data_IF_112645877476
#
_entry.id   IF_112645877476
#
_cell.length_a   1.000
_cell.length_b   1.000
_cell.length_c   1.000
_cell.angle_alpha   90.00
_cell.angle_beta   90.00
_cell.angle_gamma   90.00
#
_symmetry.space_group_name_H-M   'P 1'
#
loop_
_entity.id
_entity.type
_entity.pdbx_description
1 polymer ?
#
# COMPACT_ATOMS: atom_id res chain seq x y z
N UNK A 1 12.10 -20.95 10.27
CA UNK A 1 13.16 -20.79 10.11
C UNK A 1 14.13 -19.34 8.83
N UNK A 2 14.52 -18.21 8.92
CA UNK A 2 14.91 -17.17 8.65
C UNK A 2 16.23 -17.49 7.44
N UNK A 3 16.85 -18.28 7.38
CA UNK A 3 18.08 -18.65 7.10
C UNK A 3 18.42 -18.84 5.46
N UNK A 4 16.96 -19.67 5.10
CA UNK A 4 17.14 -19.41 3.48
C UNK A 4 16.79 -18.28 2.60
N UNK A 5 16.44 -17.41 3.22
CA UNK A 5 16.19 -15.71 2.41
C UNK A 5 18.05 -15.38 2.27
N UNK A 6 19.10 -16.07 3.28
CA UNK A 6 20.32 -15.19 2.83
C UNK A 6 21.22 -15.55 1.74
N UNK A 7 20.52 -16.82 0.89
CA UNK A 7 20.90 -17.14 -0.32
C UNK A 7 20.45 -16.35 -1.43
N UNK A 8 19.57 -15.80 -1.34
CA UNK A 8 19.30 -14.21 -2.47
C UNK A 8 19.46 -13.58 -2.86
N UNK A 9 20.59 -13.83 -3.68
CA UNK A 9 21.21 -12.74 -4.90
C UNK A 9 20.55 -12.04 -5.90
N UNK A 10 19.19 -11.64 -5.64
CA UNK A 10 18.55 -10.65 -6.45
C UNK A 10 18.50 -9.15 -5.57
N UNK A 11 18.41 -7.79 -6.39
CA UNK A 11 18.00 -7.07 -5.83
C UNK A 11 16.72 -7.10 -5.20
N UNK A 12 16.00 -6.05 -4.14
CA UNK A 12 15.23 -6.26 -2.88
C UNK A 12 13.81 -6.64 -4.20
N UNK A 13 13.43 -8.23 -3.84
CA UNK A 13 12.63 -8.67 -4.79
C UNK A 13 11.35 -9.10 -4.31
N UNK A 14 10.15 -9.95 -5.21
CA UNK A 14 9.15 -10.02 -3.93
C UNK A 14 9.41 -10.87 -3.29
N UNK A 15 10.17 -11.63 -2.34
CA UNK A 15 10.76 -12.06 -0.93
C UNK A 15 10.74 -11.73 -0.11
N UNK A 16 11.59 -10.28 -0.43
CA UNK A 16 12.22 -9.56 0.85
C UNK A 16 10.50 -8.70 1.30
N UNK A 17 10.23 -8.00 0.12
CA UNK A 17 9.06 -7.18 -0.02
C UNK A 17 7.90 -7.71 0.95
N UNK A 18 7.25 -9.28 0.61
CA UNK A 18 6.37 -9.79 1.19
C UNK A 18 7.35 -10.08 2.62
N UNK A 19 8.14 -10.31 3.19
CA UNK A 19 8.47 -10.56 4.54
C UNK A 19 8.64 -9.56 4.99
N UNK A 20 8.90 -8.51 4.21
CA UNK A 20 8.40 -6.69 5.04
C UNK A 20 7.28 -6.77 5.20
N UNK A 21 6.30 -6.91 4.67
CA UNK A 21 4.54 -6.44 4.44
C UNK A 21 4.20 -7.61 5.69
N UNK A 22 4.53 -8.64 5.34
CA UNK A 22 4.29 -9.03 7.04
C UNK A 22 4.39 -9.60 7.96
N UNK A 23 5.75 -8.37 8.01
CA UNK A 23 6.41 -8.08 9.49
C UNK A 23 5.87 -6.75 9.97
N UNK A 24 5.18 -6.27 8.95
CA UNK A 24 4.66 -4.87 9.41
C UNK A 24 3.17 -5.89 10.26
N UNK A 25 2.43 -6.54 8.95
CA UNK A 25 1.29 -7.12 9.55
C UNK A 25 1.30 -7.80 10.90
N UNK A 26 2.52 -7.83 11.72
CA UNK A 26 3.01 -8.69 12.70
C UNK A 26 3.34 -6.97 14.30
N UNK A 27 3.23 -6.17 13.33
CA UNK A 27 3.46 -5.01 13.60
C UNK A 27 4.57 -4.82 14.74
N UNK A 28 5.84 -5.12 14.14
CA UNK A 28 7.63 -5.56 14.28
C UNK A 28 7.94 -3.97 13.35
N UNK A 29 8.57 -3.14 14.65
CA UNK A 29 8.66 -1.35 14.31
C UNK A 29 9.92 -1.83 13.16
N UNK A 30 10.93 -2.86 13.12
CA UNK A 30 12.10 -3.13 12.26
C UNK A 30 12.04 -3.05 10.84
N UNK A 31 10.69 -3.46 10.59
CA UNK A 31 10.04 -3.51 9.19
C UNK A 31 9.79 -1.83 8.53
N UNK A 32 9.71 -1.16 9.34
CA UNK A 32 9.17 0.34 8.87
C UNK A 32 10.58 1.17 8.33
N UNK A 33 11.77 0.58 9.59
CA UNK A 33 12.69 1.37 9.86
C UNK A 33 13.68 0.69 8.39
N UNK A 34 13.58 -0.94 8.22
CA UNK A 34 14.01 -1.64 6.89
C UNK A 34 13.49 -0.92 5.32
N UNK A 35 12.26 -0.81 5.32
CA UNK A 35 11.35 0.04 4.25
C UNK A 35 12.18 1.36 3.78
N UNK A 36 12.73 2.31 5.21
CA UNK A 36 12.91 3.44 5.09
C UNK A 36 14.38 3.76 4.70
N UNK A 37 14.79 2.51 5.57
CA UNK A 37 16.70 2.36 4.86
C UNK A 37 16.76 1.79 3.46
N UNK A 38 15.80 1.03 2.53
CA UNK A 38 15.81 1.03 1.11
C UNK A 38 15.59 2.12 0.78
N UNK A 39 14.40 2.65 0.96
CA UNK A 39 14.05 4.39 0.29
C UNK A 39 15.21 4.92 0.08
N UNK A 40 15.79 5.24 0.97
CA UNK A 40 17.19 5.98 1.47
C UNK A 40 18.00 5.44 0.29
N UNK A 41 18.39 4.30 -0.04
CA UNK A 41 19.13 3.82 -0.53
C UNK A 41 18.67 3.87 -2.27
N UNK A 42 17.87 4.20 -2.75
CA UNK A 42 16.88 4.18 -3.89
C UNK A 42 16.51 2.49 -3.95
N UNK A 43 16.82 1.78 -3.27
CA UNK A 43 16.38 -0.14 -3.19
C UNK A 43 15.08 -0.36 -3.62
N UNK A 44 13.60 0.81 -3.16
CA UNK A 44 12.88 0.58 -2.63
C UNK A 44 12.01 -0.15 -4.31
N UNK A 45 11.82 -1.21 -4.45
CA UNK A 45 10.76 -1.59 -5.47
C UNK A 45 9.24 -1.00 -4.91
N UNK A 46 8.68 -0.27 -5.39
CA UNK A 46 7.11 0.23 -4.91
C UNK A 46 6.36 -0.87 -5.55
N UNK A 47 6.64 -1.49 -6.77
CA UNK A 47 5.78 -2.74 -7.63
C UNK A 47 6.01 -4.09 -6.94
N UNK A 48 6.93 -4.29 -6.35
CA UNK A 48 7.16 -5.56 -5.58
C UNK A 48 6.37 -5.66 -4.65
N UNK A 49 6.45 -4.26 -3.50
CA UNK A 49 5.94 -3.54 -1.87
C UNK A 49 4.46 -3.87 -2.77
N UNK A 50 3.69 -3.14 -3.51
CA UNK A 50 2.64 -3.09 -4.18
C UNK A 50 1.86 -3.97 -4.21
N UNK A 51 2.46 -4.76 -5.23
CA UNK A 51 1.90 -6.50 -5.03
C UNK A 51 2.06 -7.51 -3.70
N UNK A 52 2.92 -7.45 -2.91
CA UNK A 52 3.10 -8.01 -1.64
C UNK A 52 2.04 -7.69 -0.91
N UNK A 53 1.66 -6.41 -0.86
CA UNK A 53 0.44 -6.00 -0.33
C UNK A 53 -0.25 -6.51 -0.32
N UNK A 54 -1.52 -6.25 -1.71
CA UNK A 54 -2.49 -6.98 -2.44
C UNK A 54 -2.77 -8.37 -2.00
N UNK A 55 -1.69 -9.02 -2.64
CA UNK A 55 -1.57 -10.85 -2.34
C UNK A 55 -1.87 -10.81 -0.80
N UNK A 56 -0.91 -10.25 0.59
CA UNK A 56 -1.34 -10.80 1.68
C UNK A 56 -2.32 -10.38 2.15
N UNK A 57 -3.13 -9.35 1.93
CA UNK A 57 -4.28 -9.22 2.11
C UNK A 57 -5.65 -9.77 1.78
N UNK A 58 -5.41 -10.01 0.29
CA UNK A 58 -6.28 -10.59 -0.13
C UNK A 58 -6.20 -12.53 0.00
N UNK A 59 -5.00 -12.62 0.59
CA UNK A 59 -5.13 -14.38 1.49
C UNK A 59 -4.88 -14.17 2.86
N UNK A 60 -6.06 -12.70 3.55
CA UNK A 60 -5.81 -13.07 4.70
C UNK A 60 -4.94 -13.28 5.81
N UNK A 61 -3.67 -13.13 5.20
CA UNK A 61 -2.66 -13.19 5.89
C UNK A 61 -1.92 -11.98 6.87
N UNK A 62 -2.33 -10.72 6.34
CA UNK A 62 -1.95 -9.52 6.77
C UNK A 62 -3.52 -8.74 6.61
N UNK A 63 -3.69 -7.96 7.41
CA UNK A 63 -4.99 -7.25 8.06
C UNK A 63 -4.54 -5.79 7.39
N UNK A 64 -5.25 -4.78 6.64
CA UNK A 64 -5.37 -3.43 6.31
C UNK A 64 -4.66 -2.65 8.01
N UNK A 65 -5.74 -2.76 8.49
CA UNK A 65 -6.07 -1.98 9.95
C UNK A 65 -4.62 -2.25 10.76
N UNK A 66 -3.37 -3.33 10.48
CA UNK A 66 -2.22 -3.18 10.88
C UNK A 66 -1.16 -2.42 10.27
N UNK A 67 -1.61 -2.27 8.67
CA UNK A 67 -0.29 -2.07 7.75
C UNK A 67 -0.28 -0.36 7.99
N UNK A 68 -1.63 -0.11 7.68
CA UNK A 68 -1.79 1.16 7.30
C UNK A 68 -1.24 2.14 8.28
N UNK A 69 -1.39 2.05 9.32
CA UNK A 69 -0.51 3.27 10.02
C UNK A 69 0.58 3.40 9.89
N UNK A 70 1.50 1.81 9.81
CA UNK A 70 3.06 2.20 9.54
C UNK A 70 3.61 2.77 8.17
N UNK A 71 2.53 2.74 7.21
CA UNK A 71 2.88 3.16 5.88
C UNK A 71 2.48 4.18 6.03
N UNK A 72 1.62 5.00 7.21
CA UNK A 72 1.41 6.59 7.08
C UNK A 72 2.96 7.23 7.70
N UNK A 73 3.05 6.21 9.03
CA UNK A 73 4.46 6.82 9.13
C UNK A 73 5.97 6.67 8.35
N UNK A 74 5.81 5.93 7.22
CA UNK A 74 7.03 5.59 6.20
C UNK A 74 6.59 6.82 5.29
N UNK A 75 4.93 7.81 5.23
CA UNK A 75 5.23 8.76 4.67
C UNK A 75 5.72 10.08 4.68
N UNK A 76 5.36 10.21 5.99
CA UNK A 76 5.59 11.06 6.91
C UNK A 76 6.94 11.27 7.05
N UNK A 77 7.74 10.61 6.94
CA UNK A 77 9.24 10.45 7.05
C UNK A 77 9.99 10.46 6.11
N UNK A 78 9.67 10.61 5.06
CA UNK A 78 10.76 11.43 4.10
C UNK A 78 10.39 10.01 3.11
N UNK A 79 9.41 9.18 2.78
CA UNK A 79 9.39 8.26 1.84
C UNK A 79 7.94 8.26 0.83
N UNK A 80 7.24 9.20 0.97
CA UNK A 80 6.31 9.72 0.46
C UNK A 80 6.08 9.36 -0.94
N UNK A 81 7.18 9.69 -1.34
CA UNK A 81 7.02 9.33 -3.01
C UNK A 81 6.74 7.60 -3.41
N UNK A 82 7.85 6.68 -2.28
CA UNK A 82 7.39 5.18 -2.29
C UNK A 82 6.31 4.64 -1.97
N UNK A 83 6.07 5.39 -0.70
CA UNK A 83 4.64 4.83 -0.13
C UNK A 83 3.31 5.16 -0.70
N UNK A 84 3.14 6.53 -1.99
CA UNK A 84 2.63 6.43 -2.80
C UNK A 84 2.69 5.80 -4.01
N UNK A 85 3.64 5.55 -4.49
CA UNK A 85 3.64 4.42 -5.79
C UNK A 85 3.44 2.88 -5.33
N UNK A 86 3.85 2.39 -3.59
CA UNK A 86 3.55 1.45 -3.43
C UNK A 86 1.54 1.08 -3.71
N UNK A 87 1.07 2.02 -2.84
CA UNK A 87 -0.27 2.25 -2.56
C UNK A 87 -1.25 2.13 -3.90
N UNK A 88 -0.03 3.07 -5.34
CA UNK A 88 -1.07 3.13 -6.01
C UNK A 88 -1.13 1.69 -7.03
N UNK A 89 0.05 0.90 -6.69
CA UNK A 89 0.59 -0.75 -7.40
C UNK A 89 -1.02 -1.45 -6.57
N UNK A 90 -0.84 -1.18 -5.31
CA UNK A 90 -2.15 -2.43 -4.39
C UNK A 90 -3.41 -1.95 -4.85
N UNK A 91 -3.73 -0.76 -5.21
CA UNK A 91 -5.21 -0.19 -4.69
C UNK A 91 -6.10 -0.81 -5.83
N UNK A 92 -5.74 -1.42 -6.93
CA UNK A 92 -6.67 -2.17 -7.92
C UNK A 92 -7.02 -3.38 -7.81
N UNK A 93 -6.27 -3.86 -7.07
CA UNK A 93 -6.30 -5.40 -6.51
C UNK A 93 -6.96 -5.59 -5.26
N UNK A 94 -6.96 -4.58 -4.28
CA UNK A 94 -7.75 -4.42 -3.42
C UNK A 94 -9.47 -3.38 -3.37
N UNK A 95 -9.10 -2.66 -4.60
CA UNK A 95 -10.42 -2.43 -4.84
C UNK A 95 -11.74 -3.19 -5.40
N UNK A 96 -13.42 -3.57 -4.71
CA UNK A 96 -13.84 -4.54 -3.70
C UNK A 96 -14.61 -4.06 -5.72
N UNK A 97 -15.12 -5.57 -6.16
CA UNK A 97 -15.69 -5.67 -7.10
C UNK A 97 -17.11 -4.67 -7.39
N UNK A 98 -17.55 -5.18 -8.13
CA UNK A 98 -19.23 -4.93 -8.08
C UNK A 98 -20.12 -5.45 -7.46
N UNK A 99 -20.94 -5.49 -6.24
CA UNK A 99 -21.85 -6.42 -5.28
C UNK A 99 -20.53 -7.39 -4.29
N UNK A 100 -19.19 -6.54 -4.38
CA UNK A 100 -18.60 -7.54 -3.50
C UNK A 100 -18.39 -5.81 -2.14
N UNK A 101 -18.08 -6.65 -0.90
CA UNK A 101 -17.86 -6.25 0.02
C UNK A 101 -16.50 -6.12 0.44
N UNK A 102 -16.04 -4.24 0.52
CA UNK A 102 -14.45 -4.47 0.64
C UNK A 102 -14.05 -5.18 1.58
N UNK A 103 -13.03 -4.46 1.53
CA UNK A 103 -11.61 -5.27 2.83
C UNK A 103 -12.15 -4.11 3.85
N UNK A 104 -11.83 -4.70 5.33
CA UNK A 104 -11.70 -4.15 6.14
C UNK A 104 -10.77 -3.01 6.03
N UNK A 105 -10.67 -2.07 6.43
CA UNK A 105 -9.30 -1.05 7.05
C UNK A 105 -9.02 -0.29 5.39
N UNK A 106 -9.81 -0.78 3.98
CA UNK A 106 -9.78 -0.23 3.02
C UNK A 106 -9.85 1.42 2.79
N UNK A 107 -10.89 1.58 3.46
CA UNK A 107 -10.81 3.33 3.42
C UNK A 107 -9.92 4.24 4.21
N UNK A 108 -9.53 3.51 5.36
CA UNK A 108 -8.18 4.11 5.86
C UNK A 108 -6.99 4.14 5.19
N UNK A 109 -6.52 3.22 4.27
CA UNK A 109 -5.61 2.59 3.48
C UNK A 109 -5.50 3.50 2.17
N UNK A 110 -6.76 3.89 1.81
CA UNK A 110 -7.43 4.70 0.77
C UNK A 110 -7.01 7.03 1.19
N UNK A 111 -7.54 7.23 2.64
CA UNK A 111 -6.94 7.99 3.62
C UNK A 111 -5.43 8.35 3.16
N UNK A 112 -4.49 7.30 3.08
CA UNK A 112 -2.81 7.16 3.54
C UNK A 112 -2.44 7.91 1.88
N UNK A 113 -3.00 6.86 1.34
CA UNK A 113 -2.78 7.01 -0.26
C UNK A 113 -2.97 8.61 -0.64
N UNK A 114 -4.61 9.35 -0.69
CA UNK A 114 -4.28 10.57 0.01
C UNK A 114 -3.50 11.48 0.11
N UNK A 115 -2.79 11.61 0.98
CA UNK A 115 -1.95 12.02 2.08
C UNK A 115 -0.68 11.68 1.05
N UNK A 116 -0.03 10.56 1.32
CA UNK A 116 0.79 10.32 0.01
C UNK A 116 1.13 10.93 -1.41
N UNK A 117 -0.07 10.99 -1.99
CA UNK A 117 -0.29 11.44 -3.19
C UNK A 117 -0.01 12.75 -3.61
N UNK A 118 -0.65 13.23 -1.97
CA UNK A 118 -0.43 14.96 -2.62
C UNK A 118 0.85 15.26 -2.14
N UNK A 119 1.52 14.92 -0.63
CA UNK A 119 2.76 14.71 -0.24
C UNK A 119 3.97 14.38 -1.34
N UNK A 120 3.39 13.76 -2.59
CA UNK A 120 4.24 13.32 -3.68
C UNK A 120 4.14 13.98 -4.59
N UNK A 121 2.95 14.72 -5.33
CA UNK A 121 2.63 15.82 -6.20
C UNK A 121 2.45 14.86 -7.06
N UNK A 122 1.82 13.91 -7.35
CA UNK A 122 1.65 12.33 -7.63
C UNK A 122 0.31 12.80 -8.79
N UNK A 123 0.67 12.56 -10.00
CA UNK A 123 -1.00 13.16 -11.10
C UNK A 123 -0.38 11.12 -11.84
N UNK A 124 -1.97 10.48 -11.28
CA UNK A 124 -1.73 9.07 -11.79
C UNK A 124 -3.40 8.68 -12.40
N UNK A 125 -3.35 7.76 -12.97
CA UNK A 125 -4.84 7.02 -13.54
C UNK A 125 -5.20 5.39 -12.04
N UNK A 126 -5.60 5.24 -12.20
CA UNK A 126 -5.74 4.29 -10.75
C UNK A 126 -6.76 3.56 -11.57
N UNK A 127 -6.71 2.33 -12.12
CA UNK A 127 -7.76 1.06 -12.40
C UNK A 127 -8.59 1.23 -11.53
N UNK A 128 -9.78 0.86 -11.75
CA UNK A 128 -11.08 1.20 -11.23
C UNK A 128 -11.34 2.07 -10.28
N UNK A 129 -10.47 2.97 -10.15
CA UNK A 129 -10.29 3.98 -9.00
C UNK A 129 -11.85 4.83 -9.41
N UNK A 130 -11.68 5.11 -10.64
CA UNK A 130 -13.25 5.97 -10.97
C UNK A 130 -15.10 5.71 -10.88
N UNK A 131 -14.43 3.89 -10.96
CA UNK A 131 -16.01 2.96 -10.63
C UNK A 131 -16.26 3.10 -9.40
N UNK A 132 -15.09 3.18 -8.39
CA UNK A 132 -15.27 2.84 -6.88
C UNK A 132 -15.90 3.92 -6.61
N UNK A 133 -15.21 5.07 -7.11
CA UNK A 133 -15.85 6.68 -7.06
C UNK A 133 -16.92 7.34 -7.45
N UNK A 134 -18.12 6.93 -8.36
CA UNK A 134 -18.85 6.44 -8.95
C UNK A 134 -19.86 5.86 -8.50
N UNK A 135 -19.53 4.76 -7.14
CA UNK A 135 -20.74 3.92 -6.67
C UNK A 135 -21.70 4.56 -6.10
N UNK A 136 -22.96 4.19 -5.87
CA UNK A 136 -24.05 4.91 -5.56
C UNK A 136 -23.97 4.07 -3.97
N UNK A 137 -24.16 5.25 -2.65
CA UNK A 137 -23.92 4.89 -1.35
C UNK A 137 -23.21 6.00 -0.80
N UNK A 138 -23.01 6.23 0.41
CA UNK A 138 -22.24 6.64 1.70
C UNK A 138 -21.05 6.45 2.02
N UNK A 139 -20.72 4.84 1.41
CA UNK A 139 -20.00 4.52 1.86
C UNK A 139 -18.63 5.06 2.09
N UNK A 140 -17.63 5.19 3.41
CA UNK A 140 -16.29 5.37 3.79
C UNK A 140 -15.55 5.51 2.76
N UNK A 141 -14.99 4.02 1.81
CA UNK A 141 -14.37 4.04 0.81
C UNK A 141 -14.61 4.57 -0.11
N UNK A 142 -16.24 5.03 -0.48
CA UNK A 142 -16.31 5.57 -1.92
C UNK A 142 -16.11 7.03 -1.31
N UNK A 143 -15.86 7.56 -0.34
CA UNK A 143 -15.76 8.71 0.23
C UNK A 143 -14.41 8.89 -0.63
N UNK A 144 -13.72 8.28 0.34
CA UNK A 144 -11.74 8.03 0.19
C UNK A 144 -11.33 7.88 -1.22
N UNK A 145 -12.28 7.30 -2.17
CA UNK A 145 -11.59 6.68 -3.71
C UNK A 145 -12.36 8.75 -4.43
N UNK A 146 -13.27 8.90 -3.99
CA UNK A 146 -13.23 10.64 -4.94
C UNK A 146 -12.19 11.39 -4.44
N UNK A 147 -11.88 11.51 -3.13
CA UNK A 147 -10.76 12.37 -2.40
C UNK A 147 -9.57 12.02 -3.18
N UNK A 148 -9.30 10.49 -3.38
CA UNK A 148 -7.71 10.06 -3.76
C UNK A 148 -8.25 10.14 -5.21
N UNK A 149 -9.34 10.34 -6.22
CA UNK A 149 -9.58 10.71 -7.49
C UNK A 149 -9.17 12.24 -7.78
N UNK A 150 -9.53 13.00 -7.13
CA UNK A 150 -9.22 14.47 -7.03
C UNK A 150 -8.06 14.39 -6.72
N UNK A 151 -7.14 14.07 -5.86
CA UNK A 151 -6.01 14.37 -5.32
C UNK A 151 -4.98 14.06 -6.50
N UNK A 152 -5.21 12.63 -7.26
CA UNK A 152 -3.97 12.50 -8.44
C UNK A 152 -4.58 13.17 -10.13
N UNK A 153 -5.69 13.79 -10.16
CA UNK A 153 -5.68 14.11 -11.31
C UNK A 153 -5.32 15.35 -11.89
#
# INVERSE_FOLDING_TARGET
MLTALVQGRGPVGRATASALVTALGHRRPEAVDAMRILAKRGEFDAADFGWALAELVRADAVKLARVTPALEDLAFSGAHRETWALLAEAIPALLPKEGERPPTGLADLLKVAVKAALMAGARAEIPGLTEAAARKGGSRVTLEARVLLDAIS
#
